data_IF_135160634606
#
_entry.id   IF_135160634606
#
_cell.length_a   1.000
_cell.length_b   1.000
_cell.length_c   1.000
_cell.angle_alpha   90.00
_cell.angle_beta   90.00
_cell.angle_gamma   90.00
#
_symmetry.space_group_name_H-M   'P 1'
#
loop_
_entity.id
_entity.type
_entity.pdbx_description
1 polymer ?
#
# COMPACT_ATOMS: atom_id res chain seq x y z
N UNK A 1 -16.67 -8.80 11.33
CA UNK A 1 -15.34 -8.76 10.93
C UNK A 1 -14.61 -9.63 11.81
N UNK A 2 -14.13 -10.75 11.26
CA UNK A 2 -13.80 -11.90 11.95
C UNK A 2 -12.23 -12.06 12.72
N UNK A 3 -12.89 -12.08 14.40
CA UNK A 3 -11.36 -11.66 15.00
C UNK A 3 -10.02 -11.92 14.52
N UNK A 4 -10.40 -13.85 14.33
CA UNK A 4 -9.06 -14.33 13.77
C UNK A 4 -8.31 -13.40 12.53
N UNK A 5 -8.79 -13.35 11.63
CA UNK A 5 -8.72 -12.69 10.46
C UNK A 5 -7.94 -11.55 10.83
N UNK A 6 -8.46 -10.63 11.86
CA UNK A 6 -7.72 -9.67 12.35
C UNK A 6 -7.18 -9.75 12.97
N UNK A 7 -6.65 -10.84 13.96
CA UNK A 7 -5.45 -11.24 14.52
C UNK A 7 -4.23 -11.42 13.68
N UNK A 8 -4.52 -12.55 12.39
CA UNK A 8 -3.80 -12.53 11.78
C UNK A 8 -2.95 -11.36 10.81
N UNK A 9 -4.07 -10.55 10.69
CA UNK A 9 -3.30 -9.41 9.48
C UNK A 9 -2.35 -8.76 10.90
N UNK A 10 -3.11 -8.48 12.03
CA UNK A 10 -1.73 -7.56 12.40
C UNK A 10 -0.94 -8.49 13.08
N UNK A 11 -0.51 -9.55 13.19
CA UNK A 11 0.68 -10.18 12.97
C UNK A 11 1.27 -10.00 12.26
N UNK A 12 0.66 -10.47 10.77
CA UNK A 12 1.42 -10.38 9.36
C UNK A 12 2.16 -8.55 9.35
N UNK A 13 1.27 -7.58 9.64
CA UNK A 13 1.91 -6.18 9.87
C UNK A 13 2.83 -6.58 10.76
N UNK A 14 3.18 -6.88 11.79
CA UNK A 14 4.18 -6.71 13.14
C UNK A 14 5.22 -7.02 12.30
N UNK A 15 4.95 -8.63 11.72
CA UNK A 15 6.33 -9.19 11.31
C UNK A 15 6.87 -8.12 9.68
N UNK A 16 6.53 -7.60 8.89
CA UNK A 16 6.83 -6.69 8.32
C UNK A 16 6.99 -5.77 8.14
N UNK A 17 6.79 -5.02 9.49
CA UNK A 17 7.13 -3.74 10.61
C UNK A 17 8.50 -4.04 10.98
N UNK A 18 8.74 -5.08 11.34
CA UNK A 18 9.94 -5.88 12.02
C UNK A 18 11.16 -5.98 10.96
N UNK A 19 10.73 -6.11 9.83
CA UNK A 19 11.64 -6.70 8.83
C UNK A 19 11.01 -6.50 7.51
N UNK A 20 11.05 -5.06 6.69
CA UNK A 20 10.78 -5.06 5.41
C UNK A 20 11.42 -5.87 4.60
N UNK A 21 12.28 -6.52 4.44
CA UNK A 21 12.61 -7.43 3.36
C UNK A 21 12.61 -8.79 3.59
N UNK A 22 11.71 -8.89 4.64
CA UNK A 22 10.74 -10.50 4.64
C UNK A 22 9.98 -10.83 3.65
N UNK A 23 10.27 -11.43 2.91
CA UNK A 23 9.60 -11.89 1.57
C UNK A 23 8.61 -12.60 1.83
N UNK A 24 8.50 -13.48 2.95
CA UNK A 24 7.84 -14.68 3.27
C UNK A 24 6.94 -13.85 4.30
N UNK A 25 6.54 -12.97 4.91
CA UNK A 25 5.98 -11.36 6.09
C UNK A 25 5.12 -11.27 4.94
N UNK A 26 5.53 -10.37 3.79
CA UNK A 26 5.35 -10.21 2.94
C UNK A 26 3.94 -10.64 2.02
N UNK A 27 4.49 -11.90 1.53
CA UNK A 27 3.62 -12.93 0.94
C UNK A 27 1.89 -13.05 1.76
N UNK A 28 2.54 -13.62 2.74
CA UNK A 28 1.74 -13.84 3.81
C UNK A 28 0.53 -12.73 3.71
N UNK A 29 0.75 -11.43 3.94
CA UNK A 29 -0.02 -10.16 4.14
C UNK A 29 -0.37 -10.08 2.86
N UNK A 30 0.01 -10.15 1.72
CA UNK A 30 -0.33 -10.01 0.10
C UNK A 30 -1.68 -11.02 0.29
N UNK A 31 -1.65 -12.29 0.89
CA UNK A 31 -2.51 -13.14 1.05
C UNK A 31 -3.98 -12.85 1.56
N UNK A 32 -3.14 -12.57 3.09
CA UNK A 32 -4.47 -11.84 3.95
C UNK A 32 -5.49 -10.91 3.36
N UNK A 33 -4.54 -9.76 2.51
CA UNK A 33 -5.25 -8.68 2.07
C UNK A 33 -5.88 -9.05 1.04
N UNK A 34 -5.77 -10.34 0.27
CA UNK A 34 -6.32 -11.01 -1.32
C UNK A 34 -5.58 -9.96 -2.11
N UNK A 35 -4.87 -9.57 -2.26
CA UNK A 35 -3.88 -8.63 -2.78
C UNK A 35 -3.60 -9.03 -4.12
N UNK A 36 -3.81 -10.92 -4.60
CA UNK A 36 -3.68 -11.44 -6.15
C UNK A 36 -3.88 -10.53 -6.99
N UNK A 37 -5.23 -9.55 -6.94
CA UNK A 37 -5.25 -8.79 -8.28
C UNK A 37 -4.77 -6.97 -8.18
N UNK A 38 -3.83 -6.99 -7.10
CA UNK A 38 -3.70 -5.73 -6.98
C UNK A 38 -4.45 -4.88 -6.62
N UNK A 39 -4.03 -3.53 -6.68
CA UNK A 39 -5.30 -2.32 -6.59
C UNK A 39 -6.19 -1.64 -7.74
N UNK A 40 -7.14 -1.76 -7.60
CA UNK A 40 -8.10 -1.36 -8.80
C UNK A 40 -8.10 0.20 -8.88
N UNK A 41 -8.27 0.02 -10.93
CA UNK A 41 -7.57 1.28 -10.81
C UNK A 41 -8.38 2.42 -10.38
N UNK A 42 -9.73 2.29 -10.03
CA UNK A 42 -10.74 3.36 -9.52
C UNK A 42 -10.22 3.91 -8.00
N UNK A 43 -9.62 2.66 -7.07
CA UNK A 43 -9.00 3.00 -5.97
C UNK A 43 -7.07 3.46 -6.77
N UNK A 44 -6.87 3.27 -7.26
CA UNK A 44 -5.43 4.01 -7.64
C UNK A 44 -5.57 5.16 -7.81
N UNK A 45 -7.00 5.87 -8.84
CA UNK A 45 -7.21 6.96 -9.04
C UNK A 45 -7.68 8.20 -7.60
N UNK A 46 -7.94 7.20 -7.28
CA UNK A 46 -8.82 7.98 -6.26
C UNK A 46 -7.36 8.28 -5.04
N UNK A 47 -6.49 7.32 -4.94
CA UNK A 47 -5.24 7.61 -3.99
C UNK A 47 -4.52 8.59 -4.90
N UNK A 48 -4.45 8.61 -6.25
CA UNK A 48 -3.72 9.95 -6.54
C UNK A 48 -4.48 11.40 -6.31
N UNK A 49 -5.56 11.16 -6.27
CA UNK A 49 -6.63 12.26 -6.22
C UNK A 49 -6.31 12.52 -4.67
N UNK A 50 -5.99 11.90 -4.05
CA UNK A 50 -6.12 12.20 -2.20
C UNK A 50 -4.38 13.13 -1.91
N UNK A 51 -3.30 12.42 -2.58
CA UNK A 51 -2.42 12.84 -2.41
C UNK A 51 -1.74 14.12 -3.05
N UNK A 52 -2.58 14.42 -4.35
CA UNK A 52 -2.47 15.34 -5.01
C UNK A 52 -3.10 16.40 -4.21
N UNK A 53 -4.20 16.15 -3.36
CA UNK A 53 -4.85 17.32 -2.62
C UNK A 53 -4.03 17.38 -0.71
N UNK A 54 -3.46 16.77 -0.91
CA UNK A 54 -2.91 16.77 0.16
C UNK A 54 -1.65 17.75 0.14
N UNK A 55 -0.70 17.65 -0.98
CA UNK A 55 0.31 18.26 -1.63
C UNK A 55 0.16 19.61 -1.80
N UNK A 56 -0.65 19.72 -2.55
CA UNK A 56 -1.67 21.43 -2.34
C UNK A 56 -1.54 21.80 -1.09
N UNK A 57 -1.75 21.58 -0.68
CA UNK A 57 -2.36 22.09 1.18
C UNK A 57 -1.05 22.06 1.83
N UNK A 58 0.05 21.02 1.77
CA UNK A 58 1.29 21.13 2.26
C UNK A 58 2.43 20.66 1.27
N UNK A 59 3.39 21.34 0.58
CA UNK A 59 3.93 21.14 -0.84
C UNK A 59 5.12 20.60 0.11
N UNK A 60 5.24 20.94 1.47
CA UNK A 60 6.72 20.60 2.04
C UNK A 60 6.93 18.88 3.20
N UNK A 61 5.51 18.78 2.63
CA UNK A 61 5.23 17.36 3.09
C UNK A 61 5.93 15.98 2.08
N UNK A 62 7.37 15.81 2.70
CA UNK A 62 7.94 14.53 2.00
C UNK A 62 7.19 13.15 1.93
N UNK A 63 6.40 12.77 2.80
CA UNK A 63 5.94 11.53 3.07
C UNK A 63 4.78 11.51 2.28
N UNK A 64 3.70 12.64 2.37
CA UNK A 64 3.12 12.99 0.73
C UNK A 64 3.75 12.78 -0.60
N UNK A 65 4.46 13.29 -0.58
CA UNK A 65 5.29 13.25 -2.01
C UNK A 65 6.09 12.24 -2.64
N UNK A 66 6.39 10.72 -1.08
CA UNK A 66 6.91 9.95 -1.73
C UNK A 66 6.01 9.21 -2.11
N UNK A 67 4.96 9.00 -1.43
CA UNK A 67 3.87 8.14 -1.99
C UNK A 67 3.16 8.80 -2.89
N UNK A 68 3.10 9.78 -3.27
CA UNK A 68 2.71 9.92 -4.75
C UNK A 68 3.64 9.46 -5.73
N UNK A 69 4.88 9.54 -6.06
CA UNK A 69 5.88 8.86 -6.52
C UNK A 69 6.00 7.52 -6.62
N UNK A 70 5.85 6.50 -5.15
CA UNK A 70 5.49 5.01 -5.15
C UNK A 70 3.98 5.21 -6.08
N UNK A 71 2.95 5.53 -5.64
CA UNK A 71 1.49 5.67 -6.74
C UNK A 71 2.04 5.29 -7.71
N UNK A 72 2.76 6.34 -8.58
CA UNK A 72 2.89 6.60 -10.29
C UNK A 72 3.84 5.18 -10.82
N UNK A 73 4.49 5.49 -10.09
CA UNK A 73 5.47 3.77 -10.30
C UNK A 73 5.01 2.74 -10.25
N UNK A 74 4.22 2.65 -9.54
CA UNK A 74 3.27 1.16 -9.42
C UNK A 74 2.26 1.31 -10.36
N UNK A 75 2.16 2.27 -11.12
CA UNK A 75 1.18 2.05 -12.57
C UNK A 75 2.09 1.82 -13.87
N UNK A 76 3.23 2.56 -13.68
CA UNK A 76 4.26 1.92 -14.64
C UNK A 76 4.74 0.59 -14.98
N UNK A 77 4.58 -0.32 -13.94
CA UNK A 77 4.95 -1.31 -13.53
C UNK A 77 3.53 -2.33 -13.97
N UNK A 78 2.58 -1.94 -14.49
CA UNK A 78 1.25 -2.37 -15.59
C UNK A 78 1.89 -2.36 -16.89
N UNK A 79 2.88 -2.54 -17.56
CA UNK A 79 3.90 -2.80 -18.73
C UNK A 79 4.08 -4.19 -19.40
N UNK A 80 3.31 -5.03 -20.30
CA UNK A 80 3.85 -5.84 -21.05
C UNK A 80 3.13 -7.13 -19.83
#
# INVERSE_FOLDING_TARGET
>A
MNSVLRQQIQSACDDVHRDPEDNAAIDRLRRLLGAHQGVSHATWRRLVELACDQLFDDPEDHDTRDRLLLLLAARGSVTL
#
